data_IF_063176734758
#
_entry.id   IF_063176734758
#
_cell.length_a   1.000
_cell.length_b   1.000
_cell.length_c   1.000
_cell.angle_alpha   90.00
_cell.angle_beta   90.00
_cell.angle_gamma   90.00
#
_symmetry.space_group_name_H-M   'P 1'
#
loop_
_entity.id
_entity.type
_entity.pdbx_description
1 polymer ?
#
# COMPACT_ATOMS: atom_id res chain seq x y z
N UNK A 1 51.20 12.18 -10.72
CA UNK A 1 50.90 12.04 -9.35
C UNK A 1 49.42 11.53 -9.28
N UNK A 2 49.12 10.48 -9.42
CA UNK A 2 47.65 10.20 -9.30
C UNK A 2 46.92 9.88 -8.28
N UNK A 3 45.69 10.59 -7.53
CA UNK A 3 45.19 10.25 -6.51
C UNK A 3 43.82 9.78 -6.70
N UNK A 4 43.69 8.11 -6.12
CA UNK A 4 42.70 7.69 -6.44
C UNK A 4 41.86 7.78 -5.44
N UNK A 5 40.12 8.10 -5.54
CA UNK A 5 39.06 8.34 -4.97
C UNK A 5 38.94 7.24 -3.89
N UNK A 6 39.10 6.47 -2.70
CA UNK A 6 38.81 5.64 -1.63
C UNK A 6 37.15 5.39 -1.85
N UNK A 7 37.14 4.29 -1.91
CA UNK A 7 35.60 3.64 -1.71
C UNK A 7 35.15 3.61 -0.06
N UNK A 8 33.75 3.45 0.32
CA UNK A 8 33.41 2.99 1.06
C UNK A 8 33.18 3.75 2.67
N UNK A 9 32.06 4.18 2.82
CA UNK A 9 31.29 4.59 3.97
C UNK A 9 30.15 4.68 4.30
N UNK A 10 29.71 3.00 4.43
CA UNK A 10 28.31 2.27 4.86
C UNK A 10 27.78 3.11 5.68
N UNK A 11 26.87 4.39 5.46
CA UNK A 11 25.73 4.39 6.32
C UNK A 11 24.68 3.50 6.72
N UNK A 12 24.92 3.68 8.49
CA UNK A 12 23.70 2.60 8.60
C UNK A 12 22.84 2.73 7.73
N UNK A 13 22.25 1.86 7.65
CA UNK A 13 20.57 1.68 7.07
C UNK A 13 19.30 2.15 7.91
N UNK A 14 19.17 3.11 7.96
CA UNK A 14 17.75 4.00 8.08
C UNK A 14 16.93 3.30 7.09
N UNK A 15 16.25 1.85 7.34
CA UNK A 15 14.96 1.62 6.99
C UNK A 15 14.26 2.39 7.17
N UNK A 16 13.77 3.96 6.49
CA UNK A 16 12.55 4.90 6.35
C UNK A 16 11.26 4.09 5.80
N UNK A 17 9.97 3.54 6.54
CA UNK A 17 9.01 4.53 6.84
C UNK A 17 8.03 3.88 8.30
N UNK A 18 7.11 4.85 8.40
CA UNK A 18 5.99 4.23 9.21
C UNK A 18 4.77 4.98 8.87
N UNK A 19 3.79 4.06 9.08
CA UNK A 19 2.37 3.95 9.40
C UNK A 19 1.34 4.86 9.18
N UNK A 20 0.90 5.12 7.70
CA UNK A 20 0.11 6.00 7.46
C UNK A 20 -1.31 5.26 6.46
N UNK A 21 -2.45 5.40 6.97
CA UNK A 21 -3.40 6.22 6.57
C UNK A 21 -3.47 7.53 6.92
N UNK A 22 -4.80 7.93 5.73
CA UNK A 22 -5.13 9.61 5.83
C UNK A 22 -6.18 10.14 5.42
N UNK A 23 -6.60 10.63 6.61
CA UNK A 23 -7.78 11.21 6.52
C UNK A 23 -8.26 12.23 5.52
N UNK A 24 -9.01 12.16 4.67
CA UNK A 24 -9.30 12.99 3.55
C UNK A 24 -10.23 14.32 3.68
N UNK A 25 -10.66 14.09 5.22
CA UNK A 25 -11.31 15.46 5.50
C UNK A 25 -9.98 16.78 6.04
N UNK A 26 -9.36 16.00 7.24
CA UNK A 26 -8.21 16.79 7.76
C UNK A 26 -6.78 17.00 6.52
N UNK A 27 -6.67 16.01 5.94
CA UNK A 27 -5.22 15.83 5.46
C UNK A 27 -4.50 15.21 6.26
N UNK A 28 -5.00 14.91 7.59
CA UNK A 28 -3.99 14.52 8.84
C UNK A 28 -3.71 12.78 8.59
N UNK A 29 -2.79 12.50 9.07
CA UNK A 29 -2.02 11.33 8.98
C UNK A 29 -2.72 10.76 10.10
N UNK A 30 -3.06 9.64 10.22
CA UNK A 30 -3.52 8.79 10.97
C UNK A 30 -2.21 7.94 11.87
N UNK A 31 -1.62 8.86 12.87
CA UNK A 31 -0.39 8.29 13.87
C UNK A 31 -0.95 7.52 15.15
N UNK A 32 -0.16 6.79 15.20
CA UNK A 32 0.04 6.54 16.56
C UNK A 32 1.70 6.38 16.65
N UNK A 33 2.61 6.86 17.09
CA UNK A 33 4.01 7.38 17.55
C UNK A 33 4.92 5.96 18.56
N UNK A 34 5.91 5.67 17.45
CA UNK A 34 7.21 4.75 18.54
C UNK A 34 8.26 5.67 18.25
N UNK A 35 9.27 6.49 19.47
CA UNK A 35 10.12 7.52 18.83
C UNK A 35 10.96 6.10 19.02
N UNK A 36 12.07 6.42 17.86
CA UNK A 36 13.20 5.15 17.66
C UNK A 36 14.25 6.33 18.34
N UNK A 37 14.55 6.14 19.85
CA UNK A 37 15.30 6.62 20.43
C UNK A 37 17.12 6.13 20.20
N UNK A 38 18.24 6.44 19.53
CA UNK A 38 19.51 5.91 19.20
C UNK A 38 20.36 5.49 20.41
N UNK A 39 19.52 6.11 21.57
CA UNK A 39 20.32 5.78 23.18
C UNK A 39 20.54 4.79 24.12
N UNK A 40 19.25 4.08 23.39
CA UNK A 40 18.60 3.00 24.31
C UNK A 40 19.65 1.68 24.39
N UNK A 41 20.95 1.65 23.09
CA UNK A 41 21.42 0.34 22.57
C UNK A 41 22.93 0.23 24.00
N UNK A 42 22.35 0.47 24.98
CA UNK A 42 23.38 -0.11 25.66
C UNK A 42 22.99 -0.74 27.30
N UNK A 43 22.21 -1.29 27.74
CA UNK A 43 22.09 -2.20 28.66
C UNK A 43 21.00 -3.32 27.95
N UNK A 44 21.90 -4.42 28.64
CA UNK A 44 20.86 -5.53 28.84
C UNK A 44 19.79 -6.01 30.08
N UNK A 45 18.87 -5.21 29.89
CA UNK A 45 17.85 -5.37 30.65
C UNK A 45 16.94 -6.28 30.27
N UNK A 46 16.56 -7.35 30.98
CA UNK A 46 15.73 -8.25 30.14
C UNK A 46 14.43 -7.64 30.61
N UNK A 47 13.83 -6.49 29.49
CA UNK A 47 12.51 -6.57 29.46
C UNK A 47 11.93 -8.18 28.47
N UNK A 48 11.00 -8.19 29.56
CA UNK A 48 10.04 -9.20 29.46
C UNK A 48 9.39 -8.71 28.26
N UNK A 49 9.27 -8.93 26.83
CA UNK A 49 8.83 -8.44 25.67
C UNK A 49 7.12 -8.58 26.07
N UNK A 50 6.63 -7.11 26.30
CA UNK A 50 5.70 -6.97 26.69
C UNK A 50 4.39 -8.21 25.02
N UNK A 51 3.64 -8.95 25.83
CA UNK A 51 2.62 -9.40 24.84
C UNK A 51 2.20 -8.50 23.17
N UNK A 52 2.51 -9.32 21.96
CA UNK A 52 1.76 -8.61 21.14
C UNK A 52 0.74 -8.05 21.39
N UNK A 53 -0.19 -6.75 20.69
CA UNK A 53 -1.45 -5.84 20.92
C UNK A 53 -1.34 -6.97 19.44
N UNK A 54 -3.07 -7.61 19.88
CA UNK A 54 -4.05 -7.66 18.76
C UNK A 54 -4.75 -6.58 17.66
N UNK A 55 -4.53 -6.84 17.18
CA UNK A 55 -5.84 -5.69 16.34
C UNK A 55 -7.53 -6.21 16.58
N UNK A 56 -8.09 -4.83 17.07
CA UNK A 56 -9.07 -4.70 17.67
C UNK A 56 -10.09 -3.96 16.47
N UNK A 57 -11.34 -4.23 16.31
CA UNK A 57 -12.66 -3.75 15.56
C UNK A 57 -13.21 -2.49 16.39
N UNK A 58 -13.26 -1.61 15.28
CA UNK A 58 -13.78 -0.29 15.73
C UNK A 58 -14.72 0.64 15.45
N UNK A 59 -16.06 -0.01 14.55
CA UNK A 59 -16.68 -0.05 14.17
C UNK A 59 -17.28 0.12 12.70
N UNK A 60 -15.99 0.04 11.81
CA UNK A 60 -16.04 0.93 10.42
C UNK A 60 -16.22 -0.24 9.82
N UNK A 61 -15.94 0.17 8.51
CA UNK A 61 -16.34 -0.88 7.18
C UNK A 61 -14.98 -1.94 7.00
N UNK A 62 -15.67 -3.11 6.62
CA UNK A 62 -14.30 -4.23 6.09
C UNK A 62 -14.81 -4.11 4.59
N UNK A 63 -13.74 -4.57 3.24
CA UNK A 63 -14.08 -5.57 2.80
C UNK A 63 -14.27 -6.84 2.31
N UNK A 64 -15.74 -6.91 2.42
CA UNK A 64 -16.07 -8.59 2.60
C UNK A 64 -15.96 -8.97 1.49
N UNK A 65 -16.02 -8.48 0.07
CA UNK A 65 -15.94 -8.64 -1.58
C UNK A 65 -14.96 -7.83 -2.11
N UNK A 66 -13.93 -7.78 -1.73
CA UNK A 66 -13.21 -6.64 -2.55
C UNK A 66 -13.07 -6.35 -4.07
N UNK A 67 -13.01 -5.51 -4.88
CA UNK A 67 -12.71 -5.29 -5.84
C UNK A 67 -11.90 -4.45 -6.17
N UNK A 68 -10.77 -4.49 -6.67
CA UNK A 68 -9.51 -3.63 -7.48
C UNK A 68 -10.01 -2.98 -8.98
N UNK A 69 -9.31 -1.56 -8.76
CA UNK A 69 -9.36 -0.94 -9.86
C UNK A 69 -8.14 -0.37 -10.21
N UNK A 70 -6.98 -0.58 -11.06
CA UNK A 70 -6.27 0.19 -11.33
C UNK A 70 -5.99 1.53 -12.19
N UNK A 71 -5.73 2.49 -11.27
CA UNK A 71 -6.05 3.73 -12.32
C UNK A 71 -4.44 4.24 -12.24
N UNK A 72 -4.28 4.30 -13.71
CA UNK A 72 -2.68 4.83 -13.93
C UNK A 72 -2.72 6.36 -14.25
N UNK A 73 -2.42 7.50 -13.64
CA UNK A 73 -3.00 8.85 -13.19
C UNK A 73 -2.03 9.46 -14.40
N UNK A 74 -2.15 9.96 -15.38
CA UNK A 74 -1.53 10.85 -16.14
C UNK A 74 -0.89 10.58 -17.52
N UNK A 75 -0.98 11.18 -18.84
CA UNK A 75 -0.26 11.08 -20.04
C UNK A 75 0.53 10.45 -20.05
N UNK A 76 2.01 10.61 -19.21
CA UNK A 76 3.02 9.93 -19.20
C UNK A 76 2.54 8.61 -19.13
N UNK A 77 1.85 7.31 -18.91
CA UNK A 77 1.41 6.42 -19.65
C UNK A 77 1.09 5.87 -20.08
N UNK A 78 0.86 6.86 -20.99
CA UNK A 78 -0.01 6.78 -22.52
C UNK A 78 0.85 6.29 -23.35
N UNK A 79 2.44 5.95 -23.53
CA UNK A 79 3.92 5.78 -23.95
C UNK A 79 4.70 4.49 -23.38
N UNK A 80 3.65 4.31 -22.09
CA UNK A 80 5.07 2.69 -21.33
C UNK A 80 5.61 2.19 -22.25
N UNK A 81 6.58 2.67 -22.46
CA UNK A 81 7.56 1.52 -23.36
C UNK A 81 8.59 0.32 -22.00
N UNK A 82 8.49 -0.58 -22.14
CA UNK A 82 9.30 -1.01 -21.14
C UNK A 82 10.36 -1.22 -20.89
N UNK A 83 11.24 -0.12 -20.72
CA UNK A 83 13.27 -0.05 -20.66
C UNK A 83 13.56 1.51 -21.03
N UNK A 84 12.25 1.99 -21.54
CA UNK A 84 12.29 3.52 -21.69
C UNK A 84 13.06 4.71 -20.93
N UNK A 85 14.17 4.97 -21.60
CA UNK A 85 14.69 6.04 -20.43
C UNK A 85 13.83 7.30 -19.88
N UNK A 86 13.88 6.94 -18.41
CA UNK A 86 13.08 8.05 -17.89
C UNK A 86 13.20 8.94 -17.59
N UNK A 87 13.92 10.11 -18.40
CA UNK A 87 14.74 11.22 -18.92
C UNK A 87 13.81 11.82 -20.02
N UNK A 88 12.86 10.88 -20.78
CA UNK A 88 12.55 11.50 -22.13
C UNK A 88 11.16 11.32 -21.52
N UNK A 89 10.74 12.38 -22.55
CA UNK A 89 8.68 12.70 -22.07
C UNK A 89 8.00 11.17 -22.83
N UNK A 90 6.87 10.91 -21.93
CA UNK A 90 6.40 9.71 -22.49
C UNK A 90 6.44 8.27 -22.11
N UNK A 91 7.66 8.02 -20.99
CA UNK A 91 7.98 7.02 -20.50
C UNK A 91 7.43 6.77 -18.68
N UNK A 92 6.39 7.21 -18.74
CA UNK A 92 5.99 7.29 -17.15
C UNK A 92 6.06 6.23 -16.63
N UNK A 93 6.69 5.16 -17.29
CA UNK A 93 7.19 3.66 -16.70
C UNK A 93 8.52 2.90 -17.16
N UNK A 94 9.35 3.77 -16.75
CA UNK A 94 10.51 2.53 -17.11
C UNK A 94 10.78 1.43 -16.83
N UNK A 95 10.16 0.83 -15.74
CA UNK A 95 10.73 -0.43 -15.28
C UNK A 95 9.50 -1.01 -15.68
N UNK A 96 8.70 -1.23 -16.22
CA UNK A 96 6.93 -1.72 -16.45
C UNK A 96 6.63 -2.16 -15.06
N UNK A 97 6.53 -0.97 -13.96
CA UNK A 97 5.83 -1.32 -13.08
C UNK A 97 4.36 -1.71 -13.00
N UNK A 98 3.73 -1.09 -14.37
CA UNK A 98 2.71 -1.46 -14.57
C UNK A 98 2.17 -2.72 -15.12
N UNK A 99 3.24 -3.43 -15.41
CA UNK A 99 2.96 -5.10 -15.96
C UNK A 99 3.04 -5.75 -14.63
N UNK A 100 4.02 -5.30 -13.82
CA UNK A 100 4.44 -6.09 -12.41
C UNK A 100 3.55 -5.84 -11.58
N UNK A 101 2.98 -4.87 -11.13
CA UNK A 101 1.92 -4.70 -10.22
C UNK A 101 0.47 -5.13 -10.44
N UNK A 102 0.00 -5.34 -11.89
CA UNK A 102 -0.97 -6.41 -12.69
C UNK A 102 -0.56 -7.86 -11.85
N UNK A 103 0.53 -8.07 -12.21
CA UNK A 103 0.89 -9.60 -12.29
C UNK A 103 0.99 -10.65 -10.91
N UNK A 104 1.66 -9.18 -10.32
CA UNK A 104 1.40 -9.41 -8.75
C UNK A 104 0.34 -9.41 -7.62
N UNK A 105 -1.05 -8.96 -8.30
CA UNK A 105 -2.28 -8.59 -7.49
C UNK A 105 -3.27 -10.24 -8.21
N UNK A 106 -2.61 -10.47 -9.26
CA UNK A 106 -3.50 -11.53 -9.89
C UNK A 106 -2.74 -12.90 -9.69
N UNK A 107 -1.37 -12.78 -8.56
CA UNK A 107 -1.01 -14.17 -8.02
C UNK A 107 -1.49 -13.63 -6.64
N UNK A 108 -1.92 -12.05 -5.86
CA UNK A 108 -2.49 -12.15 -5.07
C UNK A 108 -3.42 -12.28 -4.11
N UNK A 109 -4.43 -12.53 -4.99
CA UNK A 109 -6.16 -12.51 -5.06
C UNK A 109 -6.48 -14.03 -5.28
N UNK A 110 -7.17 -14.51 -3.78
CA UNK A 110 -7.44 -16.11 -3.41
C UNK A 110 -6.03 -16.69 -3.12
N UNK A 111 -5.01 -15.56 -2.64
CA UNK A 111 -4.38 -16.46 -2.46
C UNK A 111 -3.67 -17.04 -1.03
N UNK A 112 -2.75 -18.02 -0.46
CA UNK A 112 -2.92 -18.41 0.56
C UNK A 112 -2.09 -17.16 1.54
N UNK A 113 -1.11 -16.68 1.23
CA UNK A 113 -0.74 -15.11 1.77
C UNK A 113 -1.90 -14.36 2.21
N UNK A 114 -2.68 -14.18 1.43
CA UNK A 114 -3.31 -13.08 2.09
C UNK A 114 -4.92 -13.56 2.87
N UNK A 115 -4.87 -14.92 3.03
CA UNK A 115 -5.66 -15.52 4.10
C UNK A 115 -5.97 -14.70 5.50
N UNK A 116 -4.83 -14.18 5.68
CA UNK A 116 -4.73 -13.47 7.18
C UNK A 116 -5.61 -12.69 7.52
N UNK A 117 -5.57 -11.92 6.19
CA UNK A 117 -7.49 -10.73 6.14
C UNK A 117 -9.02 -11.80 6.91
N UNK A 118 -8.88 -12.88 6.18
CA UNK A 118 -10.21 -13.55 6.66
C UNK A 118 -10.79 -13.90 8.09
N UNK A 119 -10.27 -12.99 8.94
CA UNK A 119 -9.82 -13.11 10.43
C UNK A 119 -11.05 -11.84 11.01
N UNK A 120 -10.42 -10.68 10.14
CA UNK A 120 -11.12 -9.46 10.62
C UNK A 120 -12.58 -9.48 9.84
N UNK A 121 -13.42 -9.18 10.60
CA UNK A 121 -14.87 -9.58 10.40
C UNK A 121 -15.40 -7.84 10.15
N UNK A 122 -16.94 -7.59 10.14
CA UNK A 122 -17.40 -6.40 9.75
C UNK A 122 -18.25 -6.55 11.25
N UNK A 123 -19.27 -5.49 11.38
CA UNK A 123 -19.79 -5.18 12.65
C UNK A 123 -21.59 -6.32 12.18
N UNK A 124 -21.53 -6.78 11.28
CA UNK A 124 -22.90 -8.14 11.59
C UNK A 124 -21.30 -9.76 11.34
N UNK A 125 -20.60 -10.06 11.84
CA UNK A 125 -19.47 -11.03 11.82
C UNK A 125 -18.86 -11.83 10.11
N UNK A 126 -19.52 -10.79 9.18
CA UNK A 126 -19.19 -11.20 7.62
C UNK A 126 -17.36 -10.85 7.47
N UNK A 127 -16.64 -11.89 7.58
CA UNK A 127 -15.27 -11.69 7.16
C UNK A 127 -15.29 -10.63 5.78
N UNK A 128 -13.89 -9.87 6.20
CA UNK A 128 -13.09 -9.69 4.96
C UNK A 128 -12.88 -10.69 3.84
N UNK A 129 -13.06 -10.08 2.45
CA UNK A 129 -13.46 -11.20 1.62
C UNK A 129 -11.72 -11.28 0.84
N UNK A 130 -11.76 -12.63 0.75
CA UNK A 130 -9.92 -13.07 -0.28
C UNK A 130 -10.60 -13.37 -1.44
N UNK A 131 -11.25 -13.04 -3.14
CA UNK A 131 -11.42 -13.62 -3.76
C UNK A 131 -10.86 -14.20 -4.59
N UNK A 132 -10.81 -14.89 -5.41
CA UNK A 132 -9.85 -15.48 -6.73
C UNK A 132 -9.96 -14.56 -7.68
N UNK A 133 -11.19 -13.25 -7.72
CA UNK A 133 -11.29 -12.16 -8.64
C UNK A 133 -11.35 -11.21 -8.05
N UNK A 134 -10.43 -10.33 -7.60
CA UNK A 134 -10.32 -9.20 -7.17
C UNK A 134 -10.28 -8.08 -7.98
N UNK A 135 -9.10 -8.35 -9.33
CA UNK A 135 -8.94 -7.25 -9.99
C UNK A 135 -9.84 -7.41 -10.82
N UNK A 136 -10.50 -6.30 -11.02
CA UNK A 136 -11.72 -6.42 -12.07
C UNK A 136 -11.43 -5.37 -13.20
N UNK A 137 -10.84 -4.22 -12.89
CA UNK A 137 -10.50 -2.94 -13.91
C UNK A 137 -9.18 -2.16 -13.90
N UNK A 138 -8.90 -2.17 -14.81
CA UNK A 138 -7.78 -0.97 -14.86
C UNK A 138 -7.97 0.37 -16.51
N UNK A 139 -7.60 1.55 -15.95
CA UNK A 139 -8.14 2.51 -16.60
C UNK A 139 -7.01 3.35 -17.16
N UNK A 140 -6.52 4.14 -18.20
CA UNK A 140 -4.99 4.52 -17.98
C UNK A 140 -5.50 6.05 -18.36
N UNK A 141 -5.26 7.08 -17.37
CA UNK A 141 -6.08 8.27 -17.35
C UNK A 141 -4.91 9.51 -17.90
N UNK A 142 -5.11 9.76 -19.43
CA UNK A 142 -4.44 10.23 -20.15
C UNK A 142 -4.90 11.82 -20.10
N UNK A 143 -6.58 11.83 -20.17
CA UNK A 143 -7.07 13.22 -19.74
C UNK A 143 -6.40 14.28 -18.59
N UNK A 144 -6.04 14.14 -17.69
CA UNK A 144 -5.19 15.24 -17.21
C UNK A 144 -3.68 14.38 -16.15
N UNK A 145 -3.04 15.50 -15.38
CA UNK A 145 -1.64 14.72 -15.34
C UNK A 145 -1.76 15.16 -14.17
N UNK A 146 -1.29 14.27 -12.55
CA UNK A 146 -1.18 14.27 -11.52
C UNK A 146 -0.21 16.03 -11.35
N UNK A 147 -0.55 16.57 -10.04
CA UNK A 147 0.55 17.41 -9.51
C UNK A 147 1.72 17.40 -9.50
N UNK A 148 2.89 17.81 -9.75
CA UNK A 148 4.15 17.25 -9.11
C UNK A 148 4.55 16.63 -7.64
N UNK A 149 3.42 17.61 -6.94
CA UNK A 149 2.77 17.20 -5.50
C UNK A 149 1.61 17.46 -5.21
N UNK A 150 0.89 16.14 -5.75
CA UNK A 150 0.00 15.70 -5.67
C UNK A 150 -0.70 15.85 -4.14
N UNK A 151 -1.47 16.77 -3.20
CA UNK A 151 -2.05 16.22 -2.29
C UNK A 151 -3.20 15.20 -2.01
N UNK A 152 -3.74 14.89 -0.65
CA UNK A 152 -4.80 13.42 -1.02
C UNK A 152 -5.97 14.33 -1.64
N UNK A 153 -6.74 15.73 -1.28
CA UNK A 153 -7.82 15.60 -1.99
C UNK A 153 -7.76 15.89 -3.70
N UNK A 154 -6.66 16.09 -3.99
CA UNK A 154 -6.05 15.81 -5.64
C UNK A 154 -6.37 14.72 -6.18
N UNK A 155 -5.57 13.48 -5.24
CA UNK A 155 -5.94 11.91 -5.37
C UNK A 155 -6.77 11.61 -4.64
N UNK A 156 -8.20 11.55 -4.55
CA UNK A 156 -9.65 11.89 -4.10
C UNK A 156 -10.14 11.87 -5.39
N UNK A 157 -9.81 13.11 -5.93
CA UNK A 157 -10.79 13.72 -7.10
C UNK A 157 -10.21 13.04 -8.64
N UNK A 158 -9.40 12.68 -8.30
CA UNK A 158 -8.84 11.26 -9.14
C UNK A 158 -9.65 9.76 -9.07
N UNK A 159 -9.90 9.52 -7.47
CA UNK A 159 -10.38 8.40 -7.61
C UNK A 159 -11.79 8.22 -7.58
N UNK A 160 -12.73 9.84 -7.53
CA UNK A 160 -13.48 10.32 -8.04
C UNK A 160 -14.31 9.99 -9.54
N UNK A 161 -12.78 10.25 -10.44
CA UNK A 161 -13.07 10.53 -11.69
C UNK A 161 -13.13 8.92 -12.14
N UNK A 162 -12.15 7.85 -11.25
CA UNK A 162 -12.29 6.61 -11.60
C UNK A 162 -13.48 6.03 -11.65
N UNK A 163 -13.80 5.76 -10.44
CA UNK A 163 -15.65 5.68 -10.12
C UNK A 163 -16.39 5.69 -11.29
N UNK A 164 -16.41 7.05 -11.78
CA UNK A 164 -17.23 7.56 -12.76
C UNK A 164 -16.89 7.11 -13.67
N UNK A 165 -15.58 6.81 -14.49
CA UNK A 165 -15.29 6.40 -15.23
C UNK A 165 -15.51 4.57 -15.53
N UNK A 166 -15.25 4.16 -14.38
CA UNK A 166 -15.91 2.28 -13.84
C UNK A 166 -17.63 2.16 -14.14
N UNK A 167 -18.39 3.46 -13.57
CA UNK A 167 -19.32 3.51 -13.61
C UNK A 167 -20.28 3.71 -15.19
N UNK A 168 -19.55 4.17 -16.18
CA UNK A 168 -20.01 3.99 -17.06
C UNK A 168 -19.72 3.42 -18.58
N UNK A 169 -18.59 2.43 -17.75
CA UNK A 169 -18.09 0.93 -18.78
C UNK A 169 -18.84 -0.15 -18.24
N UNK A 170 -19.07 -0.41 -17.03
CA UNK A 170 -19.50 -1.50 -16.10
C UNK A 170 -20.79 -1.43 -16.50
N UNK A 171 -21.55 -1.75 -17.32
CA UNK A 171 -23.19 -2.13 -17.26
C UNK A 171 -23.75 -3.02 -16.48
N UNK A 172 -23.66 -2.74 -14.82
CA UNK A 172 -24.49 -3.69 -13.94
C UNK A 172 -24.00 -4.99 -13.60
N UNK A 173 -22.64 -5.00 -13.14
CA UNK A 173 -22.62 -6.49 -12.50
C UNK A 173 -21.64 -6.33 -11.57
N UNK A 174 -21.26 -4.98 -11.33
CA UNK A 174 -20.03 -4.70 -10.01
C UNK A 174 -19.99 -3.60 -9.73
N UNK A 175 -20.00 -3.28 -8.11
CA UNK A 175 -20.28 -2.15 -7.03
C UNK A 175 -18.97 -1.78 -8.54
N UNK A 176 -18.79 -0.21 -8.54
CA UNK A 176 -17.77 0.49 -8.48
C UNK A 176 -17.59 1.95 -7.45
N UNK A 177 -18.60 2.05 -6.54
CA UNK A 177 -18.39 2.99 -5.30
C UNK A 177 -18.99 1.74 -4.30
N UNK A 178 -18.96 2.80 -3.13
CA UNK A 178 -19.08 1.74 -1.44
C UNK A 178 -17.59 1.01 -0.93
N UNK A 179 -17.89 0.26 0.16
CA UNK A 179 -17.04 -0.35 0.89
C UNK A 179 -16.12 -1.54 0.15
N UNK A 180 -17.08 -1.69 -0.63
CA UNK A 180 -15.92 -3.28 -1.16
C UNK A 180 -15.13 -2.70 -2.62
N UNK A 181 -15.10 -1.58 -2.69
CA UNK A 181 -13.80 -1.30 -4.43
C UNK A 181 -13.08 -0.47 -3.41
N UNK A 182 -11.74 -0.72 -4.35
CA UNK A 182 -10.19 0.24 -3.75
C UNK A 182 -9.47 0.45 -5.34
N UNK A 183 -10.01 2.05 -5.19
CA UNK A 183 -9.11 2.96 -6.59
C UNK A 183 -7.85 2.60 -6.14
N UNK A 184 -6.78 2.28 -6.67
CA UNK A 184 -5.28 1.96 -6.88
C UNK A 184 -4.43 2.99 -7.79
N UNK A 185 -4.30 4.07 -7.28
CA UNK A 185 -4.09 5.25 -8.18
C UNK A 185 -2.51 5.61 -7.92
N UNK A 186 -2.18 5.06 -9.47
CA UNK A 186 -0.74 5.09 -9.65
C UNK A 186 0.00 5.89 -10.30
N UNK A 187 0.58 6.73 -9.51
CA UNK A 187 1.35 7.80 -10.00
C UNK A 187 2.76 7.54 -10.97
N UNK A 188 2.98 8.51 -12.32
CA UNK A 188 4.15 8.26 -12.78
C UNK A 188 5.48 8.49 -12.16
N UNK A 189 6.70 7.51 -13.34
CA UNK A 189 8.07 8.23 -12.42
C UNK A 189 7.68 10.18 -12.45
N UNK A 190 8.88 10.18 -11.35
CA UNK A 190 8.68 12.16 -10.74
C UNK A 190 8.05 12.67 -10.52
N UNK A 191 6.52 12.05 -10.00
CA UNK A 191 5.23 12.88 -9.47
C UNK A 191 5.49 12.05 -8.03
N UNK A 192 4.72 12.88 -7.43
CA UNK A 192 5.04 12.60 -5.91
C UNK A 192 3.81 13.09 -4.89
N UNK A 193 3.45 12.21 -4.03
CA UNK A 193 2.21 12.60 -3.59
C UNK A 193 2.80 13.37 -2.38
N UNK A 194 2.16 14.63 -1.82
CA UNK A 194 2.77 15.87 -0.78
C UNK A 194 3.46 14.69 0.10
N UNK A 195 4.32 14.48 1.04
CA UNK A 195 4.72 14.24 2.24
C UNK A 195 5.70 13.08 1.83
N UNK A 196 5.37 12.02 0.58
CA UNK A 196 6.43 11.16 0.02
C UNK A 196 7.34 10.94 0.97
N UNK A 197 8.67 9.73 0.65
CA UNK A 197 9.69 9.90 1.43
C UNK A 197 10.53 10.38 -0.30
N UNK A 198 10.27 10.72 -1.41
CA UNK A 198 11.08 11.08 -2.32
C UNK A 198 11.05 13.07 -2.20
N UNK A 199 10.29 13.39 -1.34
CA UNK A 199 10.18 14.68 -0.77
C UNK A 199 10.83 15.15 1.20
N UNK A 200 11.51 14.02 1.41
CA UNK A 200 11.89 14.12 2.80
C UNK A 200 10.95 13.45 3.83
N UNK A 201 9.84 12.96 3.68
CA UNK A 201 8.83 12.55 4.65
C UNK A 201 9.43 10.97 4.84
N UNK A 202 8.42 10.02 5.71
CA UNK A 202 8.91 9.02 6.38
C UNK A 202 7.93 7.85 5.43
N UNK A 203 7.59 8.01 4.48
CA UNK A 203 6.51 6.98 4.05
C UNK A 203 6.74 6.31 2.28
N UNK A 204 5.93 5.05 1.62
CA UNK A 204 6.28 4.70 0.39
C UNK A 204 5.25 4.84 -0.13
N UNK A 205 3.74 4.41 0.86
CA UNK A 205 2.28 4.29 -0.37
C UNK A 205 1.61 4.69 0.99
N UNK A 206 0.49 4.87 1.00
CA UNK A 206 -0.67 4.95 1.56
C UNK A 206 -2.28 4.61 1.31
N UNK A 207 -2.70 4.44 2.10
CA UNK A 207 -4.77 4.66 1.37
C UNK A 207 -5.36 5.63 2.22
N UNK A 208 -6.26 5.67 1.66
CA UNK A 208 -7.46 6.94 2.13
C UNK A 208 -8.86 6.38 1.60
N UNK A 209 -9.33 7.60 1.79
CA UNK A 209 -11.24 7.35 0.86
C UNK A 209 -11.47 8.72 0.74
N UNK A 210 -12.65 9.02 -0.17
CA UNK A 210 -13.25 9.82 -0.44
C UNK A 210 -15.01 9.68 -0.22
N UNK A 211 -15.27 10.63 -0.28
CA UNK A 211 -17.40 10.00 -0.42
C UNK A 211 -17.56 10.81 -2.12
N UNK A 212 -18.39 10.01 -2.67
CA UNK A 212 -19.15 10.62 -4.01
C UNK A 212 -20.02 11.42 -3.50
N UNK A 213 -20.79 12.09 -4.22
CA UNK A 213 -22.42 13.42 -4.46
C UNK A 213 -23.52 12.50 -3.54
N UNK A 214 -23.20 11.31 -3.25
CA UNK A 214 -24.36 10.51 -2.42
C UNK A 214 -24.02 10.03 -1.35
N UNK A 215 -22.88 10.65 -0.68
CA UNK A 215 -22.26 10.28 0.60
C UNK A 215 -21.70 8.33 0.34
N UNK A 216 -21.60 8.23 -0.76
CA UNK A 216 -21.24 6.51 -0.81
C UNK A 216 -19.79 6.47 -0.72
N UNK A 217 -18.60 5.93 -0.03
CA UNK A 217 -17.30 5.68 0.24
C UNK A 217 -16.66 5.25 -0.80
N UNK A 218 -15.32 6.25 -1.08
CA UNK A 218 -15.12 5.75 -2.20
C UNK A 218 -12.90 5.15 -1.69
N UNK A 219 -12.88 3.69 -1.11
CA UNK A 219 -11.92 3.63 -1.01
C UNK A 219 -10.68 3.79 -1.92
N UNK A 220 -9.45 4.22 -2.03
CA UNK A 220 -8.38 4.49 -2.69
C UNK A 220 -7.10 4.11 -2.17
N UNK A 221 -6.17 3.15 -2.81
CA UNK A 221 -4.86 3.41 -2.36
C UNK A 221 -3.78 4.18 -3.47
N UNK A 222 -2.62 4.82 -2.40
CA UNK A 222 -2.17 5.77 -3.48
C UNK A 222 -0.80 5.25 -3.72
N UNK A 223 -0.25 4.61 -5.24
CA UNK A 223 0.73 4.29 -4.84
C UNK A 223 1.97 5.36 -5.78
N UNK A 224 2.94 5.51 -5.15
CA UNK A 224 3.87 6.52 -5.86
C UNK A 224 4.68 5.29 -7.13
N UNK A 225 5.49 6.03 -7.92
CA UNK A 225 7.10 5.41 -8.74
C UNK A 225 8.11 4.96 -7.74
N UNK A 226 7.62 3.71 -6.71
CA UNK A 226 8.90 3.54 -5.73
C UNK A 226 10.01 3.40 -6.51
N UNK A 227 10.38 2.98 -7.31
CA UNK A 227 11.59 2.79 -8.24
C UNK A 227 12.70 4.30 -7.81
N UNK A 228 12.05 5.32 -8.08
CA UNK A 228 12.07 6.60 -7.92
C UNK A 228 13.20 6.66 -6.64
N UNK A 229 12.55 6.17 -5.97
CA UNK A 229 13.60 6.25 -4.34
C UNK A 229 13.97 5.08 -3.94
N UNK A 230 14.12 4.43 -4.68
CA UNK A 230 15.38 2.84 -4.38
C UNK A 230 15.20 2.30 -3.42
N UNK A 231 16.07 1.82 -2.58
CA UNK A 231 16.48 0.97 -1.34
C UNK A 231 15.39 1.85 -0.46
N UNK A 232 14.92 2.75 -0.36
CA UNK A 232 13.92 3.50 1.11
C UNK A 232 12.50 2.82 0.52
N UNK A 233 12.38 2.40 -0.58
CA UNK A 233 10.77 1.58 -0.52
C UNK A 233 11.12 0.27 -1.27
N UNK A 234 12.07 -0.55 -0.51
CA UNK A 234 12.20 -2.05 -1.06
C UNK A 234 12.17 -2.33 -2.38
N UNK A 235 13.35 -1.20 -2.94
CA UNK A 235 14.30 -1.48 -4.46
C UNK A 235 14.99 -2.67 -3.78
N UNK A 236 15.08 -3.57 -4.64
CA UNK A 236 16.10 -4.71 -4.26
C UNK A 236 16.40 -5.29 -2.78
N UNK A 237 15.29 -5.28 -1.93
CA UNK A 237 15.25 -5.75 -0.77
C UNK A 237 15.07 -7.37 -0.99
N UNK A 238 15.03 -8.12 -1.85
CA UNK A 238 14.79 -9.49 -1.57
C UNK A 238 15.91 -10.03 -2.62
N UNK A 239 15.68 -9.51 -3.95
CA UNK A 239 16.21 -9.85 -5.10
C UNK A 239 17.25 -8.75 -5.44
N UNK A 240 18.21 -9.24 -6.62
CA UNK A 240 19.26 -8.87 -7.30
C UNK A 240 19.21 -8.67 -8.49
N UNK A 241 18.67 -7.24 -9.48
CA UNK A 241 18.93 -6.13 -8.86
C UNK A 241 17.28 -5.90 -8.34
N UNK A 242 16.26 -6.49 -8.22
CA UNK A 242 14.76 -6.32 -7.39
C UNK A 242 14.51 -4.89 -7.48
N UNK A 243 14.50 -4.71 -9.15
CA UNK A 243 14.27 -2.82 -9.21
C UNK A 243 12.50 -3.14 -8.58
N UNK A 244 12.12 -3.73 -8.48
CA UNK A 244 10.42 -3.59 -8.14
C UNK A 244 9.66 -4.61 -6.87
N UNK A 245 10.93 -5.08 -6.42
CA UNK A 245 10.63 -5.60 -5.21
C UNK A 245 9.68 -4.97 -4.58
N UNK A 246 10.01 -3.82 -4.16
CA UNK A 246 9.13 -2.65 -3.24
C UNK A 246 7.67 -2.52 -3.84
N UNK A 247 7.46 -2.53 -4.61
CA UNK A 247 6.14 -2.50 -5.62
C UNK A 247 4.87 -3.74 -4.71
N UNK A 248 6.00 -5.11 -4.67
CA UNK A 248 4.55 -5.98 -4.62
C UNK A 248 4.74 -5.79 -2.34
N UNK A 249 5.76 -5.86 -2.38
CA UNK A 249 5.89 -5.65 -0.81
C UNK A 249 4.42 -4.40 -0.27
N UNK A 250 4.59 -3.22 -0.72
CA UNK A 250 4.16 -1.80 -0.29
C UNK A 250 2.75 -2.15 -0.89
N UNK A 251 2.34 -2.36 -2.23
CA UNK A 251 1.40 -2.70 -2.90
C UNK A 251 0.46 -3.28 -2.11
N UNK A 252 1.20 -4.83 -1.62
CA UNK A 252 0.94 -5.96 -0.56
C UNK A 252 0.22 -5.65 0.63
N UNK A 253 0.89 -4.63 1.69
CA UNK A 253 0.57 -3.94 2.65
C UNK A 253 -0.82 -3.42 2.07
N UNK A 254 -0.62 -2.51 1.62
CA UNK A 254 -1.83 -1.31 1.19
C UNK A 254 -3.19 -2.17 1.19
N UNK A 255 -3.32 -3.16 0.09
CA UNK A 255 -4.28 -3.71 -0.30
C UNK A 255 -5.03 -4.27 1.05
N UNK A 256 -4.02 -5.08 1.90
CA UNK A 256 -4.25 -5.45 3.25
C UNK A 256 -5.26 -4.76 3.89
N UNK A 257 -4.26 -3.85 4.23
CA UNK A 257 -4.68 -2.72 5.34
C UNK A 257 -6.74 -2.12 4.79
N UNK A 258 -6.25 -1.77 3.10
CA UNK A 258 -7.64 -1.18 2.89
C UNK A 258 -8.94 -2.33 2.67
N UNK A 259 -8.49 -3.63 2.52
CA UNK A 259 -9.37 -4.63 2.46
C UNK A 259 -9.87 -4.75 4.17
N UNK A 260 -9.14 -4.63 5.36
CA UNK A 260 -9.45 -4.49 6.75
C UNK A 260 -10.22 -3.34 7.39
N UNK A 261 -9.76 -2.19 7.01
CA UNK A 261 -10.18 -0.85 6.97
C UNK A 261 -9.97 0.37 5.47
N UNK A 262 -11.04 -0.23 5.04
CA UNK A 262 -11.23 1.14 4.13
C UNK A 262 -11.95 2.47 3.94
N UNK A 263 -11.84 2.56 5.71
CA UNK A 263 -12.25 4.19 5.99
C UNK A 263 -11.41 4.36 6.86
N UNK A 264 -10.26 4.62 7.30
CA UNK A 264 -9.28 4.68 7.96
C UNK A 264 -9.49 5.68 8.93
N UNK A 265 -10.06 6.49 10.08
CA UNK A 265 -10.12 7.36 10.71
C UNK A 265 -9.13 7.01 12.29
N UNK A 266 -8.41 5.82 12.22
CA UNK A 266 -7.79 5.52 13.10
C UNK A 266 -8.72 5.28 14.52
N UNK A 267 -8.16 5.49 15.90
CA UNK A 267 -9.20 5.48 17.08
C UNK A 267 -10.33 6.11 17.34
N UNK A 268 -10.30 7.40 16.16
CA UNK A 268 -11.80 7.88 16.19
C UNK A 268 -12.80 7.16 15.35
N UNK A 269 -13.76 6.57 16.00
CA UNK A 269 -14.75 5.88 15.43
C UNK A 269 -15.38 6.80 14.27
N UNK A 270 -15.96 5.70 13.51
CA UNK A 270 -16.00 4.91 12.89
C UNK A 270 -15.00 4.23 12.17
N UNK A 271 -13.32 3.29 12.54
CA UNK A 271 -12.85 2.62 11.62
C UNK A 271 -12.80 1.20 12.00
N UNK A 272 -12.24 0.37 10.70
CA UNK A 272 -12.33 -0.83 10.48
C UNK A 272 -10.67 -1.97 11.42
N UNK A 273 -10.01 -2.21 11.49
CA UNK A 273 -9.62 -3.27 12.43
C UNK A 273 -7.70 -2.45 12.65
N UNK A 274 -7.67 -2.12 13.69
CA UNK A 274 -6.18 -1.26 14.33
C UNK A 274 -5.90 -1.50 15.46
N UNK A 275 -4.62 -1.61 16.38
CA UNK A 275 -4.39 -1.91 17.28
C UNK A 275 -4.79 -0.40 17.96
N UNK A 276 -4.28 -0.76 19.22
CA UNK A 276 -4.21 0.47 20.35
C UNK A 276 -3.16 1.78 19.88
N UNK A 277 -2.40 1.21 19.11
CA UNK A 277 -1.49 2.33 18.61
C UNK A 277 -1.78 2.99 16.95
N UNK A 278 -2.76 2.72 16.60
CA UNK A 278 -3.18 2.91 14.91
C UNK A 278 -2.40 1.96 14.47
N UNK A 279 -1.99 0.37 14.56
CA UNK A 279 -1.23 0.23 13.90
C UNK A 279 -2.60 -1.29 12.80
N UNK A 280 -2.41 -0.98 11.49
CA UNK A 280 -3.11 -1.95 10.77
C UNK A 280 -2.25 -3.34 10.63
N UNK A 281 -2.71 -4.26 9.97
CA UNK A 281 -2.76 -5.34 9.82
C UNK A 281 -1.31 -5.91 8.41
N UNK A 282 -0.95 -4.40 8.01
CA UNK A 282 0.25 -4.38 7.41
C UNK A 282 1.44 -3.53 7.89
N UNK A 283 0.94 -2.42 9.07
CA UNK A 283 2.05 -2.12 9.80
C UNK A 283 2.70 -2.89 10.89
N UNK A 284 2.25 -3.80 11.56
CA UNK A 284 2.34 -4.74 12.82
C UNK A 284 3.79 -5.23 11.91
N UNK A 285 3.56 -5.43 10.20
CA UNK A 285 4.39 -6.68 10.06
C UNK A 285 5.80 -5.79 8.80
N UNK A 286 5.68 -4.31 8.98
CA UNK A 286 6.06 -3.37 7.80
C UNK A 286 8.25 -4.12 8.69
N UNK A 287 8.76 -4.31 7.22
CA UNK A 287 9.54 -4.74 7.22
C UNK A 287 10.68 -5.74 7.63
N UNK A 288 9.65 -6.61 7.84
CA UNK A 288 10.16 -7.48 8.42
C UNK A 288 9.48 -9.51 8.10
N UNK A 289 10.53 -9.73 8.01
CA UNK A 289 10.85 -11.45 7.40
C UNK A 289 10.06 -11.42 5.80
N UNK A 290 10.40 -10.50 5.22
CA UNK A 290 10.07 -9.91 3.39
C UNK A 290 10.94 -11.27 2.92
N UNK A 291 10.21 -11.70 2.18
CA UNK A 291 10.87 -13.00 1.00
C UNK A 291 10.06 -13.22 -0.13
N UNK A 292 10.68 -13.83 -0.92
CA UNK A 292 10.13 -14.03 -2.40
C UNK A 292 8.93 -15.58 -1.90
N UNK A 293 7.73 -14.98 -1.78
CA UNK A 293 6.45 -16.04 -1.02
C UNK A 293 6.45 -16.66 -2.16
N UNK A 294 5.96 -17.68 -1.73
CA UNK A 294 5.79 -19.13 -2.53
C UNK A 294 4.01 -18.98 -2.51
N UNK A 295 3.14 -18.69 -1.74
CA UNK A 295 1.74 -18.43 -1.10
C UNK A 295 1.37 -17.35 -1.72
N UNK A 296 1.94 -16.30 -2.51
CA UNK A 296 1.74 -15.03 -2.68
C UNK A 296 2.34 -14.66 -4.48
N UNK A 297 2.75 -16.13 -5.09
CA UNK A 297 3.17 -16.67 -6.89
C UNK A 297 4.78 -15.75 -6.94
N UNK A 298 5.82 -16.33 -5.38
CA UNK A 298 6.55 -15.70 -5.34
C UNK A 298 7.59 -14.29 -5.57
N UNK A 299 6.50 -13.46 -5.54
CA UNK A 299 6.44 -12.42 -5.48
C UNK A 299 7.26 -12.15 -4.31
N UNK A 300 8.39 -10.84 -3.83
CA UNK A 300 8.29 -10.15 -2.62
C UNK A 300 7.00 -9.64 -1.73
N UNK A 301 7.22 -10.10 -0.83
CA UNK A 301 5.85 -9.78 0.24
C UNK A 301 6.37 -9.54 1.46
N UNK A 302 6.09 -8.76 2.41
CA UNK A 302 6.00 -8.72 3.50
C UNK A 302 4.76 -9.77 4.47
N UNK A 303 5.14 -10.27 5.49
CA UNK A 303 3.98 -11.10 6.55
C UNK A 303 2.91 -10.07 6.67
N UNK A 304 1.87 -10.85 7.02
CA UNK A 304 0.46 -10.19 7.23
C UNK A 304 0.33 -10.04 9.35
N UNK A 305 -0.13 -9.47 9.76
CA UNK A 305 -0.71 -9.88 11.30
C UNK A 305 -1.64 -11.00 11.28
N UNK A 306 -1.07 -11.78 11.83
CA UNK A 306 -2.37 -12.80 11.98
C UNK A 306 -2.79 -12.10 14.25
N UNK A 307 -4.31 -12.36 14.09
CA UNK A 307 -4.28 -12.24 15.42
C UNK A 307 -4.22 -13.43 16.07
N UNK A 308 -5.00 -14.45 15.30
CA UNK A 308 -4.99 -16.03 15.81
C UNK A 308 -3.78 -16.18 16.49
N UNK A 309 -2.66 -16.22 15.90
CA UNK A 309 -0.99 -16.72 16.65
C UNK A 309 -0.59 -15.54 16.98
N UNK A 310 -1.01 -14.21 17.31
CA UNK A 310 -0.33 -12.98 17.62
C UNK A 310 1.29 -12.77 17.26
N UNK A 311 1.51 -13.05 15.70
CA UNK A 311 2.57 -12.69 14.77
C UNK A 311 1.83 -12.40 13.49
N UNK A 312 3.15 -12.39 12.77
CA UNK A 312 3.10 -11.65 11.17
C UNK A 312 3.95 -13.02 10.63
N UNK A 313 2.92 -13.32 9.77
CA UNK A 313 3.49 -14.23 8.60
C UNK A 313 3.09 -14.14 6.63
N UNK A 314 4.01 -15.17 6.59
CA UNK A 314 3.94 -15.10 5.01
C UNK A 314 2.72 -15.85 4.40
N UNK A 315 1.75 -16.67 5.20
CA UNK A 315 1.36 -17.70 4.87
C UNK A 315 1.82 -18.97 4.60
N UNK A 316 1.00 -20.08 4.69
CA UNK A 316 0.54 -21.06 6.46
C UNK A 316 1.87 -21.90 6.89
N UNK A 317 1.60 -22.54 7.71
CA UNK A 317 0.41 -22.77 8.59
C UNK A 317 -0.26 -22.93 10.07
N UNK A 318 -1.31 -22.58 9.57
CA UNK A 318 -1.71 -24.13 10.65
C UNK A 318 -2.94 -25.02 10.29
N UNK A 319 -2.58 -26.16 10.27
CA UNK A 319 -3.72 -27.47 10.16
C UNK A 319 -4.73 -26.76 11.19
#
# INVERSE_FOLDING_TARGET
MQLVPQAGGKRPLQMITRRLAVDPQTGAFVRGALAYDPAAASERQTQVAAAPINLSYYGGPVQTAPKIYLVWWGRSWASATPGADPSLPGTGDPHNLRAYAKAFLKAAQGSRWLNDVLQYKDANGVPTGNPTTMLVGSWNDTASDPPQMAVNQDIGAEALRAAQHFSMIEAGANPVVGTNVNYVIFLPTGTYPSGYVGMGGDWCAYHSYTFNQHDMLIPFTVMPYLPDVGHSCGVGEVNKPGTLDGVSIILGHEIAETMTDPHPNGVANPTGWIDANDDEIGDKCEWHGIVNNVYAGNYPTQPLWNNGTSSCRQGPPKP
#
